data_IF_283778834822
#
_entry.id   IF_283778834822
#
_cell.length_a   1.000
_cell.length_b   1.000
_cell.length_c   1.000
_cell.angle_alpha   90.00
_cell.angle_beta   90.00
_cell.angle_gamma   90.00
#
_symmetry.space_group_name_H-M   'P 1'
#
loop_
_entity.id
_entity.type
_entity.pdbx_description
1 polymer ?
#
# COMPACT_ATOMS: atom_id res chain seq x y z
N UNK A 1 -18.43 -14.04 -47.08
CA UNK A 1 -19.41 -13.76 -45.92
C UNK A 1 -18.72 -13.24 -44.88
N UNK A 2 -19.36 -12.16 -44.23
CA UNK A 2 -18.46 -12.22 -43.12
C UNK A 2 -19.46 -12.43 -41.71
N UNK A 3 -18.29 -13.43 -40.84
CA UNK A 3 -19.23 -14.17 -39.91
C UNK A 3 -19.51 -13.03 -39.18
N UNK A 4 -20.33 -12.49 -38.67
CA UNK A 4 -21.34 -12.09 -37.62
C UNK A 4 -20.27 -11.86 -36.52
N UNK A 5 -19.82 -10.58 -36.49
CA UNK A 5 -19.18 -10.34 -35.00
C UNK A 5 -19.61 -11.11 -33.50
N UNK A 6 -18.96 -11.68 -32.53
CA UNK A 6 -19.76 -12.30 -31.70
C UNK A 6 -20.55 -11.06 -30.61
N UNK A 7 -21.78 -11.22 -30.39
CA UNK A 7 -22.69 -10.62 -29.66
C UNK A 7 -22.21 -10.37 -28.49
N UNK A 8 -21.61 -9.21 -27.94
CA UNK A 8 -20.61 -8.92 -26.71
C UNK A 8 -21.47 -9.53 -25.56
N UNK A 9 -21.69 -10.54 -24.80
CA UNK A 9 -22.64 -10.96 -23.65
C UNK A 9 -22.42 -9.68 -22.77
N UNK A 10 -23.25 -9.14 -21.95
CA UNK A 10 -23.28 -8.44 -21.14
C UNK A 10 -22.46 -8.49 -19.71
N UNK A 11 -22.58 -7.98 -18.82
CA UNK A 11 -21.26 -7.87 -18.09
C UNK A 11 -22.08 -7.52 -16.67
N UNK A 12 -21.97 -8.51 -15.73
CA UNK A 12 -22.31 -8.09 -14.51
C UNK A 12 -20.79 -7.62 -13.35
N UNK A 13 -20.44 -6.94 -12.62
CA UNK A 13 -19.24 -6.32 -12.57
C UNK A 13 -19.41 -6.37 -10.49
N UNK A 14 -18.42 -7.26 -10.18
CA UNK A 14 -17.97 -7.13 -8.77
C UNK A 14 -16.81 -6.51 -8.53
N UNK A 15 -17.12 -5.17 -7.46
CA UNK A 15 -16.46 -4.58 -7.20
C UNK A 15 -16.11 -4.80 -6.06
N UNK A 16 -14.65 -5.51 -5.45
CA UNK A 16 -14.25 -5.72 -4.26
C UNK A 16 -13.10 -4.45 -3.56
N UNK A 17 -13.66 -4.31 -2.37
CA UNK A 17 -12.60 -2.96 -1.71
C UNK A 17 -11.74 -3.90 -0.38
N UNK A 18 -10.51 -3.15 0.02
CA UNK A 18 -10.11 -3.37 0.72
C UNK A 18 -8.95 -2.11 1.55
N UNK A 19 -8.20 -1.91 2.03
CA UNK A 19 -7.53 -1.46 3.05
C UNK A 19 -7.41 -0.15 2.59
N UNK A 20 -7.11 -0.02 1.07
CA UNK A 20 -7.03 0.73 0.34
C UNK A 20 -8.59 1.88 0.00
N UNK A 21 -9.34 1.11 0.14
CA UNK A 21 -10.63 1.23 -0.34
C UNK A 21 -11.97 1.50 0.72
N UNK A 22 -12.90 1.99 0.28
CA UNK A 22 -14.49 1.68 0.93
C UNK A 22 -15.29 1.80 -0.36
N UNK A 23 -16.67 1.05 -0.17
CA UNK A 23 -17.71 1.53 -0.06
C UNK A 23 -18.04 2.95 -1.11
N UNK A 24 -18.50 3.87 -0.38
CA UNK A 24 -18.68 5.30 -0.05
C UNK A 24 -17.62 5.91 -1.46
N UNK A 25 -16.67 4.87 -1.47
CA UNK A 25 -15.53 5.54 -2.24
C UNK A 25 -16.56 5.91 -3.70
N UNK A 26 -16.43 5.03 -3.91
CA UNK A 26 -16.92 4.48 -6.12
C UNK A 26 -18.43 5.27 -6.22
N UNK A 27 -18.98 5.65 -5.51
CA UNK A 27 -20.51 5.92 -5.70
C UNK A 27 -20.78 6.62 -7.11
N UNK A 28 -20.09 7.87 -7.31
CA UNK A 28 -20.07 8.55 -8.22
C UNK A 28 -19.69 8.15 -9.65
N UNK A 29 -18.53 7.34 -9.49
CA UNK A 29 -17.46 7.02 -10.91
C UNK A 29 -18.31 5.71 -10.57
N UNK A 30 -18.77 4.65 -10.39
CA UNK A 30 -20.07 3.45 -10.70
C UNK A 30 -21.16 4.15 -10.97
N UNK A 31 -21.63 5.41 -11.62
CA UNK A 31 -22.79 5.74 -11.72
C UNK A 31 -23.47 5.22 -13.26
N UNK A 32 -24.42 3.77 -13.20
CA UNK A 32 -24.27 4.07 -14.19
C UNK A 32 -23.73 2.49 -15.06
N UNK A 33 -22.99 1.28 -14.17
CA UNK A 33 -23.02 0.34 -14.28
C UNK A 33 -23.44 -0.46 -13.31
N UNK A 34 -23.74 -1.84 -14.09
CA UNK A 34 -24.59 -2.79 -13.37
C UNK A 34 -23.18 -3.11 -12.29
N UNK A 35 -23.45 -2.72 -11.46
CA UNK A 35 -21.98 -3.28 -10.54
C UNK A 35 -22.66 -3.09 -8.62
N UNK A 36 -21.52 -4.08 -8.50
CA UNK A 36 -22.09 -4.67 -6.82
C UNK A 36 -20.61 -4.18 -6.30
N UNK A 37 -20.79 -3.09 -4.98
CA UNK A 37 -19.70 -2.92 -4.46
C UNK A 37 -19.71 -3.65 -3.10
N UNK A 38 -18.90 -4.46 -2.79
CA UNK A 38 -18.43 -5.33 -1.93
C UNK A 38 -17.18 -5.37 -0.78
N UNK A 39 -16.97 -5.03 0.27
CA UNK A 39 -16.03 -4.96 1.31
C UNK A 39 -15.64 -6.46 1.44
N UNK A 40 -14.45 -6.77 1.32
CA UNK A 40 -13.47 -8.09 1.31
C UNK A 40 -13.72 -8.65 2.27
N UNK A 41 -14.29 -10.11 2.10
CA UNK A 41 -14.54 -10.89 2.76
C UNK A 41 -14.75 -12.27 1.49
N UNK A 42 -13.82 -13.30 1.89
CA UNK A 42 -13.76 -14.27 0.99
C UNK A 42 -15.18 -15.16 0.24
N UNK A 43 -15.88 -15.28 1.91
CA UNK A 43 -17.13 -15.81 1.91
C UNK A 43 -18.06 -15.24 1.50
N UNK A 44 -17.99 -13.52 1.29
CA UNK A 44 -19.33 -12.46 0.46
C UNK A 44 -18.67 -12.67 -1.02
N UNK A 45 -17.49 -12.65 -1.41
CA UNK A 45 -17.24 -12.72 -2.89
C UNK A 45 -17.27 -13.93 -3.66
N UNK A 46 -17.24 -14.86 -3.07
CA UNK A 46 -17.86 -16.29 -3.21
C UNK A 46 -19.28 -16.20 -3.52
N UNK A 47 -20.05 -15.73 -2.29
CA UNK A 47 -21.24 -15.96 -2.14
C UNK A 47 -22.18 -15.09 -3.35
N UNK A 48 -21.64 -13.65 -3.54
CA UNK A 48 -22.22 -12.73 -4.80
C UNK A 48 -21.88 -13.59 -5.91
N UNK A 49 -20.40 -13.83 -5.90
CA UNK A 49 -20.38 -14.66 -7.68
C UNK A 49 -21.28 -15.65 -7.98
N UNK A 50 -20.85 -16.72 -6.78
CA UNK A 50 -21.81 -17.90 -7.22
C UNK A 50 -23.52 -17.49 -7.66
N UNK A 51 -24.37 -16.39 -7.34
CA UNK A 51 -25.22 -15.83 -7.34
C UNK A 51 -25.55 -15.11 -8.42
N UNK A 52 -24.39 -14.21 -8.79
CA UNK A 52 -24.41 -13.69 -10.13
C UNK A 52 -24.46 -14.71 -11.20
N UNK A 53 -23.59 -15.88 -11.41
CA UNK A 53 -23.07 -16.90 -12.11
C UNK A 53 -24.95 -17.60 -12.27
N UNK A 54 -25.64 -18.25 -11.71
CA UNK A 54 -26.97 -18.83 -11.33
C UNK A 54 -28.07 -18.19 -11.63
N UNK A 55 -27.79 -16.31 -11.73
CA UNK A 55 -28.90 -16.02 -11.87
C UNK A 55 -29.30 -15.25 -13.69
N UNK A 56 -28.01 -14.96 -14.02
CA UNK A 56 -27.81 -14.56 -15.71
C UNK A 56 -27.09 -15.25 -16.05
N UNK A 57 -27.29 -15.72 -17.67
CA UNK A 57 -26.09 -15.79 -18.81
C UNK A 57 -24.89 -15.12 -19.34
N UNK A 58 -24.59 -13.75 -18.14
CA UNK A 58 -23.86 -12.99 -18.51
C UNK A 58 -22.36 -13.68 -17.79
N UNK A 59 -21.07 -12.63 -18.50
CA UNK A 59 -19.79 -12.69 -18.09
C UNK A 59 -19.63 -11.95 -16.50
N UNK A 60 -19.15 -12.73 -15.44
CA UNK A 60 -19.30 -11.77 -14.26
C UNK A 60 -17.74 -11.73 -14.29
N UNK A 61 -17.40 -10.51 -13.91
CA UNK A 61 -16.19 -9.76 -13.85
C UNK A 61 -15.98 -9.35 -12.34
N UNK A 62 -15.02 -9.81 -11.79
CA UNK A 62 -14.26 -9.58 -10.38
C UNK A 62 -13.60 -8.24 -10.37
N UNK A 63 -13.20 -7.18 -10.10
CA UNK A 63 -12.33 -6.04 -9.89
C UNK A 63 -11.82 -5.94 -8.34
N UNK A 64 -10.65 -6.08 -8.34
CA UNK A 64 -10.23 -5.63 -7.14
C UNK A 64 -9.80 -3.68 -7.15
N UNK A 65 -10.16 -3.35 -6.51
CA UNK A 65 -10.24 -1.71 -5.92
C UNK A 65 -9.20 -1.68 -4.97
N UNK A 66 -7.73 -1.81 -5.69
CA UNK A 66 -6.84 -1.40 -5.04
C UNK A 66 -5.65 -0.79 -5.64
N UNK A 67 -5.17 0.38 -5.29
CA UNK A 67 -3.77 0.87 -6.18
C UNK A 67 -2.32 -0.04 -5.59
N UNK A 68 -2.75 -1.81 -5.59
CA UNK A 68 -1.60 -2.17 -5.33
C UNK A 68 -0.78 -2.20 -4.31
N UNK A 69 -1.63 -1.77 -3.16
CA UNK A 69 -1.07 -1.29 -2.00
C UNK A 69 -1.46 -2.46 -1.00
N UNK A 70 -2.74 -3.16 -1.39
CA UNK A 70 -3.05 -4.27 -1.02
C UNK A 70 -3.37 -5.59 -2.21
N UNK A 71 -1.98 -6.40 -2.02
CA UNK A 71 -1.48 -7.33 -3.24
C UNK A 71 -2.72 -8.48 -2.45
N UNK A 72 -2.66 -8.74 -0.88
CA UNK A 72 -3.57 -9.78 -0.29
C UNK A 72 -5.13 -9.56 -0.93
N UNK A 73 -5.24 -8.45 -1.16
CA UNK A 73 -7.35 -8.42 -1.43
C UNK A 73 -7.03 -9.05 -2.96
N UNK A 74 -6.15 -9.09 -3.94
CA UNK A 74 -5.95 -9.47 -5.41
C UNK A 74 -6.15 -11.52 -4.90
N UNK A 75 -5.45 -11.65 -4.22
CA UNK A 75 -5.16 -12.76 -3.63
C UNK A 75 -6.51 -13.41 -3.40
N UNK A 76 -7.05 -12.89 -2.38
CA UNK A 76 -8.00 -13.49 -1.57
C UNK A 76 -9.28 -13.31 -2.37
N UNK A 77 -9.31 -12.33 -3.27
CA UNK A 77 -10.29 -12.37 -4.50
C UNK A 77 -10.03 -13.67 -5.31
N UNK A 78 -9.03 -13.95 -5.77
CA UNK A 78 -8.55 -15.45 -6.84
C UNK A 78 -8.51 -16.46 -5.77
N UNK A 79 -8.44 -16.61 -4.66
CA UNK A 79 -8.97 -17.65 -3.47
C UNK A 79 -10.44 -17.93 -3.57
N UNK A 80 -11.39 -16.67 -3.67
CA UNK A 80 -12.70 -17.05 -3.15
C UNK A 80 -13.41 -17.55 -4.99
N UNK A 81 -12.75 -17.32 -6.31
CA UNK A 81 -12.55 -17.60 -7.10
C UNK A 81 -12.53 -19.01 -7.65
N UNK A 82 -11.16 -19.42 -7.31
CA UNK A 82 -10.82 -20.80 -7.49
C UNK A 82 -11.54 -21.45 -7.92
N UNK A 83 -12.39 -21.76 -6.81
CA UNK A 83 -13.26 -22.98 -6.82
C UNK A 83 -14.14 -22.82 -8.00
N UNK A 84 -15.00 -21.90 -8.76
CA UNK A 84 -15.42 -22.01 -9.93
C UNK A 84 -14.86 -22.05 -11.21
N UNK A 85 -13.52 -22.19 -11.16
CA UNK A 85 -12.51 -22.72 -12.19
C UNK A 85 -12.52 -24.25 -12.48
N UNK A 86 -12.49 -24.95 -11.87
CA UNK A 86 -12.47 -26.13 -11.95
C UNK A 86 -14.04 -26.58 -12.41
N UNK A 87 -15.45 -26.58 -12.03
CA UNK A 87 -16.84 -26.69 -11.91
C UNK A 87 -17.83 -26.71 -13.79
N UNK A 88 -17.31 -25.80 -13.90
CA UNK A 88 -18.06 -25.42 -15.60
C UNK A 88 -17.59 -25.99 -16.89
N UNK A 89 -18.33 -27.12 -17.26
CA UNK A 89 -18.39 -27.26 -18.64
C UNK A 89 -19.04 -26.50 -19.34
N UNK A 90 -18.02 -25.58 -20.45
CA UNK A 90 -18.69 -24.17 -21.14
C UNK A 90 -17.66 -23.26 -21.47
N UNK A 91 -18.80 -22.63 -21.78
CA UNK A 91 -17.71 -21.47 -22.65
C UNK A 91 -16.70 -20.67 -21.14
N UNK A 92 -16.11 -19.91 -21.10
CA UNK A 92 -15.58 -19.31 -19.77
C UNK A 92 -16.03 -17.76 -19.65
N UNK A 93 -16.90 -17.66 -17.93
CA UNK A 93 -18.07 -16.64 -18.16
C UNK A 93 -17.85 -15.92 -16.66
N UNK A 94 -16.78 -16.32 -15.85
CA UNK A 94 -15.70 -15.71 -14.79
C UNK A 94 -14.58 -15.25 -15.07
N UNK A 95 -14.39 -14.02 -15.25
CA UNK A 95 -13.08 -13.54 -15.10
C UNK A 95 -12.65 -12.92 -13.55
N UNK A 96 -11.13 -12.60 -13.48
CA UNK A 96 -10.80 -11.75 -12.31
C UNK A 96 -9.92 -11.00 -12.77
N UNK A 97 -10.46 -9.60 -13.32
CA UNK A 97 -9.13 -8.46 -13.56
C UNK A 97 -8.01 -8.22 -12.98
N UNK A 98 -7.48 -7.42 -13.53
CA UNK A 98 -6.18 -6.98 -13.37
C UNK A 98 -6.60 -6.03 -11.70
N UNK A 99 -5.81 -5.87 -11.00
CA UNK A 99 -6.61 -4.37 -10.07
C UNK A 99 -6.46 -3.02 -10.77
N UNK A 100 -7.00 -2.09 -10.39
CA UNK A 100 -7.67 -1.42 -10.55
C UNK A 100 -6.08 -0.32 -11.10
N UNK A 101 -5.52 -0.09 -10.51
CA UNK A 101 -3.82 0.28 -10.69
C UNK A 101 -2.63 -0.44 -9.50
N UNK A 102 -1.71 0.24 -9.45
CA UNK A 102 -0.48 -0.46 -9.51
C UNK A 102 0.37 0.46 -8.17
N UNK A 103 1.05 -0.13 -7.18
CA UNK A 103 1.80 0.96 -7.16
C UNK A 103 2.29 2.28 -7.24
N UNK A 104 3.35 2.09 -8.83
CA UNK A 104 3.70 3.11 -9.73
C UNK A 104 2.24 3.87 -9.94
N UNK A 105 1.07 3.67 -10.60
CA UNK A 105 0.02 4.28 -10.31
C UNK A 105 -0.37 5.52 -9.45
N UNK A 106 -0.25 4.90 -8.15
CA UNK A 106 -0.70 5.48 -6.92
C UNK A 106 0.56 6.61 -6.82
N UNK A 107 2.13 6.37 -6.99
CA UNK A 107 3.53 7.29 -6.81
C UNK A 107 2.97 8.26 -8.05
N UNK A 108 2.73 7.90 -9.38
CA UNK A 108 2.57 9.27 -10.15
C UNK A 108 1.25 9.75 -9.83
N UNK A 109 -0.16 9.63 -9.11
CA UNK A 109 -1.07 10.28 -8.45
C UNK A 109 -0.51 11.45 -7.35
N UNK A 110 -0.15 10.88 -6.39
CA UNK A 110 0.32 10.95 -5.35
C UNK A 110 1.31 12.61 -6.02
N UNK A 111 2.79 12.19 -6.85
CA UNK A 111 3.71 13.20 -7.21
C UNK A 111 2.57 14.14 -8.14
N UNK A 112 1.70 13.98 -8.22
CA UNK A 112 0.76 14.76 -9.04
C UNK A 112 0.06 15.93 -8.29
N UNK A 113 0.03 15.49 -6.95
CA UNK A 113 -0.82 16.09 -5.75
C UNK A 113 0.26 16.61 -4.99
N UNK A 114 1.31 16.10 -4.71
CA UNK A 114 2.32 17.09 -4.08
C UNK A 114 3.14 18.08 -4.92
N UNK A 115 2.93 18.33 -6.28
CA UNK A 115 3.20 19.32 -7.08
C UNK A 115 1.93 19.97 -7.30
N UNK A 116 1.43 20.15 -7.38
CA UNK A 116 -0.16 20.66 -7.46
C UNK A 116 -0.21 21.81 -5.74
N UNK A 117 -0.28 20.99 -4.89
CA UNK A 117 0.03 21.68 -3.70
C UNK A 117 1.40 22.71 -3.81
N UNK A 118 2.35 22.26 -4.13
CA UNK A 118 3.82 23.27 -4.43
C UNK A 118 3.14 24.35 -5.18
N UNK A 119 2.32 24.29 -6.49
CA UNK A 119 1.78 25.40 -6.89
C UNK A 119 0.77 26.39 -6.28
N UNK A 120 0.03 25.53 -5.73
CA UNK A 120 -1.48 25.92 -5.05
C UNK A 120 -1.22 26.78 -3.70
N UNK A 121 -0.09 26.32 -2.86
CA UNK A 121 0.19 26.65 -1.66
C UNK A 121 1.20 26.25 -1.39
N UNK A 122 2.69 27.34 -1.77
CA UNK A 122 3.80 27.35 -1.49
C UNK A 122 3.94 27.35 0.19
N UNK A 123 5.07 26.83 0.49
CA UNK A 123 5.42 26.75 2.08
C UNK A 123 4.68 25.40 2.33
N UNK A 124 3.44 24.86 1.76
CA UNK A 124 2.53 23.75 2.78
C UNK A 124 3.45 22.79 2.62
N UNK A 125 3.28 22.14 3.73
CA UNK A 125 3.60 20.95 3.95
C UNK A 125 2.53 19.53 3.12
N UNK A 126 3.02 18.67 2.31
CA UNK A 126 1.85 17.38 2.28
C UNK A 126 1.89 15.89 3.19
N UNK A 127 0.63 15.76 3.91
CA UNK A 127 0.47 14.71 5.01
C UNK A 127 -0.03 13.50 3.93
N UNK A 128 0.78 12.37 3.77
CA UNK A 128 0.01 11.17 3.21
C UNK A 128 -0.59 9.87 3.99
N UNK A 129 -1.92 9.91 3.66
CA UNK A 129 -2.59 9.44 4.96
C UNK A 129 -3.27 8.40 4.03
N UNK A 130 -3.47 7.05 4.76
CA UNK A 130 -3.92 6.07 4.86
C UNK A 130 -4.45 5.33 6.25
N UNK A 131 -5.30 4.44 5.74
CA UNK A 131 -5.78 3.31 6.83
C UNK A 131 -5.14 2.29 7.50
N UNK A 132 -4.51 2.38 8.68
CA UNK A 132 -3.49 1.48 9.23
C UNK A 132 -3.90 0.05 9.12
N UNK A 133 -3.60 -0.91 8.91
CA UNK A 133 -3.69 -2.43 8.32
C UNK A 133 -2.67 -3.08 9.26
N UNK A 134 -1.62 -3.40 8.62
CA UNK A 134 -0.70 -4.28 9.14
C UNK A 134 0.84 -3.63 8.90
N UNK A 135 1.97 -4.01 9.50
CA UNK A 135 3.57 -3.66 9.75
C UNK A 135 3.89 -3.15 8.06
N UNK A 136 3.44 -4.45 7.66
CA UNK A 136 3.99 -4.46 5.85
C UNK A 136 3.56 -3.37 5.03
N UNK A 137 1.99 -3.29 5.23
CA UNK A 137 1.02 -2.23 4.30
C UNK A 137 1.14 -0.88 4.37
N UNK A 138 1.61 -0.70 5.91
CA UNK A 138 2.70 0.32 6.89
C UNK A 138 3.78 0.55 6.10
N UNK A 139 4.46 0.10 6.17
CA UNK A 139 5.76 0.31 5.40
C UNK A 139 5.61 0.38 4.08
N UNK A 140 4.92 -0.70 3.17
CA UNK A 140 5.20 0.04 1.90
C UNK A 140 4.22 1.59 1.88
N UNK A 141 3.67 2.41 2.24
CA UNK A 141 3.05 3.54 2.64
C UNK A 141 4.33 4.71 2.63
N UNK A 142 5.29 4.09 3.47
CA UNK A 142 6.18 4.98 3.70
C UNK A 142 7.27 5.14 2.76
N UNK A 143 7.19 3.24 1.92
CA UNK A 143 8.34 3.26 0.88
C UNK A 143 8.07 4.20 -0.04
N UNK A 144 6.37 4.04 -0.33
CA UNK A 144 5.63 5.15 -1.44
C UNK A 144 6.25 6.62 -1.69
N UNK A 145 5.93 6.95 0.01
CA UNK A 145 6.54 8.42 0.33
C UNK A 145 7.72 8.57 0.05
N UNK A 146 8.27 7.86 0.29
CA UNK A 146 9.91 7.62 -0.25
C UNK A 146 10.14 8.31 -1.88
N UNK A 147 9.47 7.41 -2.69
CA UNK A 147 9.54 7.55 -3.98
C UNK A 147 9.26 8.96 -4.15
N UNK A 148 8.19 9.09 -3.60
CA UNK A 148 7.27 10.74 -4.05
C UNK A 148 7.93 11.42 -3.47
N UNK A 149 8.93 11.68 -2.65
CA UNK A 149 10.12 12.79 -2.49
C UNK A 149 11.42 12.35 -2.67
N UNK A 150 11.89 11.65 -3.55
CA UNK A 150 13.08 11.43 -3.96
C UNK A 150 12.65 12.29 -5.42
N UNK A 151 11.41 12.37 -5.75
CA UNK A 151 11.13 12.68 -7.45
C UNK A 151 9.92 13.77 -7.17
N UNK A 152 9.90 14.75 -5.93
CA UNK A 152 9.36 15.66 -6.09
C UNK A 152 10.02 16.70 -5.73
N UNK A 153 8.78 17.86 -5.68
CA UNK A 153 9.32 19.11 -5.46
C UNK A 153 10.14 19.34 -4.08
N UNK A 154 10.46 20.38 -3.75
CA UNK A 154 11.05 20.95 -2.07
C UNK A 154 10.03 20.70 -1.11
N UNK A 155 8.92 20.32 -1.51
CA UNK A 155 7.44 20.15 -0.46
C UNK A 155 8.15 18.91 0.16
N UNK A 156 8.07 19.36 2.17
CA UNK A 156 8.24 18.07 2.95
C UNK A 156 6.87 17.44 2.83
N UNK A 157 7.17 15.98 2.79
CA UNK A 157 5.84 14.71 2.54
C UNK A 157 6.04 14.11 3.88
N UNK A 158 5.19 14.14 4.57
CA UNK A 158 5.18 12.98 5.65
C UNK A 158 4.25 11.55 5.41
N UNK A 159 3.75 11.03 6.24
CA UNK A 159 3.24 9.58 6.56
C UNK A 159 2.19 9.87 7.80
N UNK A 160 0.85 9.58 7.72
CA UNK A 160 0.20 9.23 8.72
C UNK A 160 -1.02 7.71 8.25
N UNK A 161 -0.39 6.64 9.37
CA UNK A 161 -1.07 5.49 9.17
C UNK A 161 -2.17 5.31 10.02
N UNK A 162 -3.08 5.97 9.55
CA UNK A 162 -4.45 6.16 10.62
C UNK A 162 -5.01 5.00 11.66
N UNK A 163 -5.38 4.74 12.46
CA UNK A 163 -5.97 3.83 12.78
C UNK A 163 -7.26 3.72 13.00
N UNK A 164 -8.80 2.70 12.33
CA UNK A 164 -9.85 2.69 12.97
C UNK A 164 -10.23 3.23 14.01
N UNK A 165 -10.92 4.05 14.06
CA UNK A 165 -11.58 4.71 15.70
C UNK A 165 -10.37 6.12 16.16
N UNK A 166 -9.44 6.15 16.38
CA UNK A 166 -8.08 7.15 16.19
C UNK A 166 -7.61 8.12 15.42
N UNK A 167 -8.65 8.29 14.39
CA UNK A 167 -8.53 9.47 13.14
C UNK A 167 -7.80 10.96 13.44
N UNK A 168 -8.58 11.20 14.36
CA UNK A 168 -8.42 12.49 14.64
C UNK A 168 -6.99 12.58 15.52
N UNK A 169 -6.84 11.70 16.51
CA UNK A 169 -5.49 11.56 17.30
C UNK A 169 -4.56 11.35 16.30
N UNK A 170 -4.54 10.11 15.34
CA UNK A 170 -3.54 9.65 14.93
C UNK A 170 -3.28 11.60 13.79
N UNK A 171 -4.33 11.97 13.25
CA UNK A 171 -3.79 13.30 12.38
C UNK A 171 -3.32 14.33 13.38
N UNK A 172 -3.93 14.46 14.40
CA UNK A 172 -3.07 15.27 15.13
C UNK A 172 -1.44 15.23 15.41
N UNK A 173 -1.38 14.25 15.35
CA UNK A 173 -0.37 14.09 16.10
C UNK A 173 0.93 14.20 14.75
N UNK A 174 0.25 13.49 13.41
CA UNK A 174 0.86 14.20 12.26
C UNK A 174 1.02 15.51 12.00
N UNK A 175 0.11 16.14 11.97
CA UNK A 175 -0.12 17.82 11.82
C UNK A 175 0.61 18.39 12.78
N UNK A 176 1.12 18.43 14.22
CA UNK A 176 1.79 18.96 14.88
C UNK A 176 2.84 18.69 14.68
N UNK A 177 3.65 17.41 14.14
CA UNK A 177 5.03 17.01 13.65
C UNK A 177 5.51 18.06 12.33
N UNK A 178 4.74 18.64 11.49
CA UNK A 178 4.51 18.87 10.27
C UNK A 178 4.75 20.60 11.36
N UNK A 179 4.18 21.20 11.88
CA UNK A 179 3.98 22.13 12.27
C UNK A 179 5.58 22.53 13.31
N UNK A 180 5.98 21.73 13.79
CA UNK A 180 7.03 22.08 14.38
C UNK A 180 8.31 21.63 13.34
N UNK A 181 8.05 21.39 12.24
CA UNK A 181 9.46 20.74 11.24
C UNK A 181 9.36 22.17 10.21
N UNK A 182 8.29 23.70 10.81
CA UNK A 182 8.48 24.81 10.16
C UNK A 182 7.38 24.82 8.98
N UNK A 183 5.99 23.62 8.73
CA UNK A 183 5.07 23.89 7.75
C UNK A 183 4.24 24.70 8.51
N UNK A 184 3.71 25.63 7.43
CA UNK A 184 2.64 26.75 8.22
C UNK A 184 1.36 26.34 7.30
N UNK A 185 1.03 25.69 6.80
CA UNK A 185 0.30 24.48 6.95
C UNK A 185 -0.11 23.00 5.86
N UNK A 186 -0.82 22.61 6.18
CA UNK A 186 -0.67 20.96 6.02
C UNK A 186 -1.86 20.39 4.98
N UNK A 187 -1.70 19.65 3.54
CA UNK A 187 -2.32 19.48 2.62
C UNK A 187 -2.63 17.97 2.77
N UNK A 188 -3.01 17.25 3.45
CA UNK A 188 -3.69 15.93 3.68
C UNK A 188 -4.44 15.23 2.56
N UNK A 189 -3.41 14.29 1.84
CA UNK A 189 -3.69 13.46 0.45
C UNK A 189 -3.95 12.01 0.90
N UNK A 190 -5.09 11.33 0.83
CA UNK A 190 -5.01 9.81 0.58
C UNK A 190 -4.73 9.49 -0.57
N UNK A 191 -3.74 8.21 0.24
CA UNK A 191 -2.95 7.37 -0.62
C UNK A 191 -4.21 6.00 -0.78
N UNK A 192 -5.01 6.22 -0.82
CA UNK A 192 -5.83 5.36 -1.51
C UNK A 192 -7.12 6.04 -2.58
N UNK A 193 -8.46 5.46 -2.21
CA UNK A 193 -9.64 6.49 -2.67
C UNK A 193 -10.89 7.31 -2.21
N UNK A 194 -10.03 7.67 -1.03
CA UNK A 194 -10.78 8.30 0.22
C UNK A 194 -10.96 9.56 -0.34
N UNK A 195 -12.49 9.88 -0.42
CA UNK A 195 -13.59 11.16 -1.10
C UNK A 195 -13.29 12.23 -0.25
N UNK A 196 -13.43 12.16 1.18
CA UNK A 196 -13.74 12.80 2.45
C UNK A 196 -12.21 12.67 3.08
N UNK A 197 -12.56 13.68 4.11
CA UNK A 197 -11.59 13.06 5.42
C UNK A 197 -12.08 14.07 6.66
N UNK A 198 -13.57 13.93 6.58
CA UNK A 198 -13.84 15.03 8.02
C UNK A 198 -12.98 15.26 9.05
N UNK A 199 -12.46 14.48 9.50
CA UNK A 199 -11.31 15.08 11.16
C UNK A 199 -10.17 15.94 10.13
N UNK A 200 -10.26 16.10 9.14
CA UNK A 200 -9.44 17.52 9.03
C UNK A 200 -10.31 18.85 9.05
N UNK A 201 -11.51 19.06 8.74
CA UNK A 201 -12.46 20.29 9.52
C UNK A 201 -11.94 20.58 10.58
N UNK A 202 -11.31 20.06 12.15
CA UNK A 202 -10.97 20.06 13.08
C UNK A 202 -9.49 20.65 13.27
N UNK A 203 -8.86 21.05 12.44
CA UNK A 203 -7.30 21.59 12.45
C UNK A 203 -7.36 22.79 12.02
N UNK A 204 -6.85 23.83 12.56
CA UNK A 204 -6.51 24.88 11.42
C UNK A 204 -5.76 24.92 10.54
N UNK A 205 -5.84 25.31 9.24
CA UNK A 205 -4.40 25.49 8.35
C UNK A 205 -4.57 24.37 7.51
N UNK A 206 -5.35 23.21 7.72
CA UNK A 206 -5.32 22.25 7.41
C UNK A 206 -6.17 21.85 6.17
N UNK A 207 -5.89 21.07 5.05
CA UNK A 207 -6.85 21.11 3.94
C UNK A 207 -6.81 19.47 3.26
N UNK A 208 -7.76 19.30 3.14
CA UNK A 208 -7.84 17.76 2.60
C UNK A 208 -7.53 17.90 0.68
N UNK A 209 -6.77 17.42 0.18
CA UNK A 209 -6.49 17.30 -1.18
C UNK A 209 -7.66 17.13 -2.40
N UNK A 210 -8.94 16.26 -1.36
CA UNK A 210 -9.67 15.30 -2.48
C UNK A 210 -8.97 14.06 -3.25
N UNK A 211 -10.05 13.52 -3.91
CA UNK A 211 -9.88 12.56 -4.50
C UNK A 211 -8.52 12.43 -5.70
N UNK A 212 -7.24 11.25 -5.50
CA UNK A 212 -6.49 11.22 -6.13
C UNK A 212 -6.85 11.54 -7.97
N UNK A 213 -7.90 10.80 -7.99
CA UNK A 213 -8.31 10.64 -9.31
C UNK A 213 -10.07 11.33 -9.87
N UNK A 214 -10.26 12.05 -10.40
CA UNK A 214 -11.70 12.49 -11.32
C UNK A 214 -12.37 10.99 -11.18
N UNK A 215 -13.52 11.38 -10.83
CA UNK A 215 -14.66 9.86 -11.28
C UNK A 215 -14.74 9.52 -12.78
N UNK A 216 -14.59 10.50 -13.76
CA UNK A 216 -14.73 10.17 -14.99
C UNK A 216 -13.30 9.14 -16.01
N UNK A 217 -11.94 9.70 -14.59
CA UNK A 217 -11.05 8.74 -15.46
C UNK A 217 -10.95 7.47 -14.40
N UNK A 218 -11.84 7.60 -13.14
CA UNK A 218 -11.96 5.78 -12.46
C UNK A 218 -12.70 5.43 -13.48
N UNK A 219 -13.74 6.01 -13.77
CA UNK A 219 -15.03 4.85 -14.51
C UNK A 219 -14.23 4.83 -16.02
N UNK A 220 -13.27 5.46 -16.68
CA UNK A 220 -12.28 4.90 -17.62
C UNK A 220 -11.78 3.97 -17.16
N UNK A 221 -10.97 3.98 -16.22
CA UNK A 221 -9.93 3.21 -15.63
C UNK A 221 -10.93 1.60 -15.48
N UNK A 222 -11.76 1.59 -15.01
CA UNK A 222 -12.82 0.22 -14.91
C UNK A 222 -13.00 -0.04 -16.24
N UNK A 223 -13.81 0.32 -16.82
CA UNK A 223 -13.91 -0.10 -18.16
C UNK A 223 -12.86 -0.65 -19.37
N UNK A 224 -11.66 0.19 -19.05
CA UNK A 224 -10.11 -0.64 -19.49
C UNK A 224 -10.07 -1.64 -18.96
N UNK A 225 -10.14 -1.90 -17.59
CA UNK A 225 -9.65 -3.40 -16.78
C UNK A 225 -10.59 -4.39 -16.80
N UNK A 226 -11.95 -3.99 -17.22
CA UNK A 226 -13.42 -5.16 -17.91
C UNK A 226 -12.90 -5.50 -19.14
N UNK A 227 -12.35 -4.23 -20.16
CA UNK A 227 -12.29 -4.86 -21.48
C UNK A 227 -11.09 -5.60 -21.84
N UNK A 228 -10.35 -5.22 -20.67
CA UNK A 228 -8.68 -6.38 -21.14
C UNK A 228 -9.24 -7.27 -20.17
N UNK A 229 -10.03 -7.36 -19.42
CA UNK A 229 -10.48 -9.29 -18.76
C UNK A 229 -11.34 -9.81 -19.49
N UNK A 230 -12.23 -9.18 -20.56
CA UNK A 230 -13.09 -9.74 -21.56
C UNK A 230 -11.88 -10.97 -22.52
N UNK A 231 -11.13 -9.26 -22.84
CA UNK A 231 -10.28 -9.52 -24.10
C UNK A 231 -9.51 -11.36 -23.76
N UNK A 232 -8.89 -11.28 -22.62
CA UNK A 232 -8.07 -12.17 -21.78
C UNK A 232 -9.51 -13.64 -21.66
N UNK A 233 -10.18 -13.31 -21.11
CA UNK A 233 -11.31 -14.67 -21.22
C UNK A 233 -11.41 -15.30 -22.63
N UNK A 234 -11.93 -14.41 -23.49
CA UNK A 234 -12.14 -14.69 -25.24
C UNK A 234 -10.94 -15.62 -25.50
N UNK A 235 -9.50 -15.55 -24.71
CA UNK A 235 -8.44 -16.87 -25.08
C UNK A 235 -8.17 -17.55 -24.07
N UNK A 236 -8.91 -17.90 -22.92
CA UNK A 236 -8.69 -19.19 -22.55
C UNK A 236 -8.00 -18.13 -21.02
N UNK A 237 -7.78 -16.75 -20.30
CA UNK A 237 -7.30 -16.44 -19.57
C UNK A 237 -8.24 -16.04 -19.04
N UNK A 238 -8.88 -16.40 -17.22
CA UNK A 238 -9.86 -15.90 -16.59
C UNK A 238 -9.01 -14.93 -15.33
N UNK A 239 -7.62 -15.07 -14.95
CA UNK A 239 -6.88 -13.96 -14.47
C UNK A 239 -6.76 -14.72 -12.87
N UNK A 240 -7.57 -15.88 -12.62
CA UNK A 240 -7.07 -16.22 -11.32
C UNK A 240 -5.94 -17.15 -11.11
N UNK A 241 -5.63 -17.72 -11.63
CA UNK A 241 -4.30 -18.09 -11.79
C UNK A 241 -3.18 -17.19 -11.20
N UNK A 242 -3.01 -16.11 -12.14
CA UNK A 242 -2.28 -15.17 -11.66
C UNK A 242 -2.50 -14.49 -10.39
N UNK A 243 -3.93 -14.02 -10.35
CA UNK A 243 -4.20 -13.88 -8.72
C UNK A 243 -3.48 -14.34 -7.54
N UNK A 244 -3.98 -15.78 -7.81
CA UNK A 244 -3.14 -16.54 -6.74
C UNK A 244 -1.73 -16.31 -6.48
N UNK A 245 -1.28 -15.50 -7.01
CA UNK A 245 -0.03 -15.51 -7.13
C UNK A 245 0.65 -14.35 -6.81
N UNK A 246 -0.56 -12.85 -6.59
CA UNK A 246 -0.31 -11.64 -6.64
C UNK A 246 0.69 -11.60 -5.06
N UNK A 247 0.01 -12.66 -4.00
CA UNK A 247 0.77 -11.91 -2.60
C UNK A 247 1.96 -12.46 -2.62
N UNK A 248 2.57 -13.38 -3.28
CA UNK A 248 3.93 -13.69 -3.12
C UNK A 248 5.25 -13.15 -3.55
N UNK A 249 5.15 -12.43 -4.24
CA UNK A 249 6.38 -11.14 -4.18
C UNK A 249 6.24 -10.55 -3.14
N UNK A 250 5.20 -10.03 -2.62
CA UNK A 250 4.97 -9.09 -1.69
C UNK A 250 5.29 -9.72 0.24
N UNK A 251 6.94 -10.16 0.25
CA UNK A 251 7.21 -10.57 1.73
C UNK A 251 6.87 -11.01 2.67
N UNK A 252 5.29 -11.64 2.10
CA UNK A 252 4.31 -12.12 3.10
C UNK A 252 5.22 -13.46 3.50
N UNK A 253 5.33 -14.57 2.37
CA UNK A 253 6.08 -15.76 2.59
C UNK A 253 7.66 -16.04 2.54
N UNK A 254 8.08 -15.08 3.23
CA UNK A 254 9.15 -15.29 3.94
C UNK A 254 9.54 -14.92 5.07
N UNK A 255 8.82 -13.95 5.97
CA UNK A 255 8.62 -14.00 7.70
C UNK A 255 8.65 -15.63 8.16
N UNK A 256 9.72 -16.48 8.32
CA UNK A 256 9.99 -17.66 9.37
C UNK A 256 9.89 -16.97 10.71
N UNK A 257 8.76 -16.95 11.47
CA UNK A 257 9.04 -16.81 12.55
C UNK A 257 10.19 -17.69 13.16
N UNK A 258 11.36 -17.12 13.21
CA UNK A 258 12.41 -17.36 13.67
C UNK A 258 11.75 -17.80 15.51
N UNK A 259 11.02 -18.76 15.76
CA UNK A 259 10.75 -19.55 16.89
C UNK A 259 12.73 -20.18 17.54
N UNK A 260 13.35 -19.20 17.72
CA UNK A 260 14.57 -19.29 18.80
C UNK A 260 13.87 -19.85 20.03
N UNK A 261 14.36 -20.95 20.37
CA UNK A 261 14.56 -22.05 21.57
C UNK A 261 14.26 -21.10 22.74
N UNK A 262 13.38 -22.42 23.31
CA UNK A 262 13.72 -22.67 25.11
C UNK A 262 13.37 -24.14 25.44
N UNK A 263 14.50 -24.79 25.86
CA UNK A 263 15.22 -25.87 25.99
C UNK A 263 13.54 -26.87 27.14
N UNK A 264 13.79 -28.26 27.13
CA UNK A 264 13.87 -29.20 27.93
C UNK A 264 14.45 -30.68 26.70
N UNK A 265 15.18 -31.27 27.37
CA UNK A 265 15.87 -31.93 28.71
C UNK A 265 15.69 -33.19 28.45
N UNK A 266 16.59 -34.18 28.13
CA UNK A 266 16.83 -35.80 28.27
C UNK A 266 15.97 -36.87 27.83
N UNK A 267 16.78 -37.49 27.04
CA UNK A 267 16.69 -38.60 26.47
C UNK A 267 17.83 -39.50 25.29
N UNK A 268 18.49 -40.10 26.18
CA UNK A 268 19.66 -40.73 24.97
C UNK A 268 18.99 -41.66 24.24
N UNK A 269 19.42 -41.83 23.17
CA UNK A 269 19.65 -43.19 21.98
C UNK A 269 20.70 -42.81 21.76
N UNK A 270 21.46 -43.96 22.12
CA UNK A 270 22.95 -44.17 20.97
C UNK A 270 22.35 -44.88 19.99
N UNK A 271 23.04 -44.54 18.36
CA UNK A 271 23.01 -45.13 17.32
C UNK A 271 24.29 -45.13 16.99
N UNK A 272 24.66 -46.31 16.80
CA UNK A 272 25.85 -46.54 16.36
C UNK A 272 25.98 -46.68 15.03
N UNK A 273 27.24 -45.85 14.51
CA UNK A 273 27.62 -45.28 13.36
C UNK A 273 27.98 -46.58 12.74
N UNK A 274 27.06 -46.76 11.38
CA UNK A 274 27.47 -47.42 10.05
C UNK A 274 28.78 -46.69 9.48
N UNK A 275 30.03 -47.63 9.76
CA UNK A 275 31.04 -47.26 8.65
C UNK A 275 30.24 -47.22 7.16
N UNK A 276 30.55 -46.01 6.49
CA UNK A 276 31.26 -46.22 4.95
C UNK A 276 32.66 -45.27 5.01
N UNK A 277 33.76 -45.97 4.47
CA UNK A 277 34.87 -45.19 4.81
C UNK A 277 34.71 -44.39 2.80
N UNK A 278 35.92 -43.33 3.15
CA UNK A 278 36.23 -42.73 1.96
C UNK A 278 35.34 -41.79 1.14
N UNK A 279 35.35 -40.73 0.47
CA UNK A 279 36.01 -40.49 -0.71
C UNK A 279 36.64 -38.74 -0.15
N UNK A 280 38.02 -38.54 0.07
CA UNK A 280 38.95 -37.73 -0.28
C UNK A 280 38.65 -36.68 -1.26
N UNK A 281 37.82 -35.28 -0.64
CA UNK A 281 38.68 -33.90 -1.81
C UNK A 281 38.87 -33.47 -0.63
N UNK A 282 39.82 -33.28 -0.60
CA UNK A 282 40.70 -32.15 0.05
C UNK A 282 40.85 -30.88 -0.98
N UNK A 283 40.18 -29.39 -0.89
CA UNK A 283 40.51 -29.28 -0.94
C UNK A 283 40.07 -27.38 -0.73
N UNK A 284 40.64 -26.79 -0.05
CA UNK A 284 41.37 -25.17 0.16
C UNK A 284 39.96 -24.34 1.06
N UNK A 285 40.60 -24.30 2.93
CA UNK A 285 40.64 -23.19 3.28
C UNK A 285 41.17 -22.12 2.51
N UNK A 286 40.00 -21.39 2.41
CA UNK A 286 40.33 -19.49 2.20
C UNK A 286 39.73 -18.79 3.46
N UNK A 287 40.74 -19.21 4.16
CA UNK A 287 40.86 -17.80 5.54
C UNK A 287 41.01 -16.17 4.80
N UNK A 288 39.76 -15.95 5.02
CA UNK A 288 39.71 -14.27 4.53
C UNK A 288 39.92 -13.44 5.66
N UNK A 289 40.74 -13.11 6.23
CA UNK A 289 41.14 -11.93 7.00
C UNK A 289 40.38 -10.69 6.63
N UNK A 290 39.61 -10.19 7.52
CA UNK A 290 39.47 -9.13 8.21
C UNK A 290 39.91 -7.61 7.83
N UNK A 291 39.85 -7.13 6.54
CA UNK A 291 40.20 -5.39 6.59
C UNK A 291 39.40 -4.72 6.55
N UNK A 292 38.83 -4.22 7.79
CA UNK A 292 37.88 -3.33 8.07
C UNK A 292 39.11 -1.79 7.66
N UNK A 293 38.87 -1.21 6.60
CA UNK A 293 39.50 0.19 6.83
C UNK A 293 38.67 1.40 7.68
N UNK A 294 39.32 1.03 8.79
CA UNK A 294 38.85 2.06 9.90
C UNK A 294 39.16 3.66 8.62
N UNK A 295 38.73 4.39 8.87
CA UNK A 295 38.66 6.18 7.97
C UNK A 295 38.65 6.75 9.30
N UNK A 296 39.79 7.41 9.60
CA UNK A 296 40.49 8.48 10.40
C UNK A 296 39.79 9.89 10.30
N UNK A 297 39.41 10.45 11.22
CA UNK A 297 38.45 11.34 11.56
C UNK A 297 39.23 13.40 10.77
N UNK A 298 38.32 13.44 10.41
CA UNK A 298 38.70 14.63 10.03
C UNK A 298 39.01 15.60 11.74
N UNK A 299 40.65 16.45 11.02
CA UNK A 299 40.56 16.97 12.07
C UNK A 299 39.86 18.29 12.78
N UNK A 300 40.74 18.91 13.37
CA UNK A 300 39.79 20.25 14.47
C UNK A 300 39.53 21.39 13.74
N UNK A 301 38.85 22.13 13.62
CA UNK A 301 38.73 23.73 13.27
C UNK A 301 39.39 24.51 14.51
N UNK A 302 40.18 25.37 13.87
CA UNK A 302 41.02 26.52 15.07
C UNK A 302 40.14 27.34 15.23
N UNK A 303 40.42 27.38 17.12
CA UNK A 303 39.92 28.28 17.82
C UNK A 303 40.00 29.88 17.87
N UNK A 304 39.46 30.42 17.36
CA UNK A 304 39.70 32.45 17.26
C UNK A 304 39.41 32.85 18.68
N UNK A 305 40.44 33.06 19.88
CA UNK A 305 40.36 33.72 20.67
C UNK A 305 40.14 35.58 20.44
N UNK A 306 39.15 36.17 20.66
CA UNK A 306 38.91 37.34 21.14
C UNK A 306 38.52 37.65 21.50
N UNK A 307 38.83 38.25 22.88
CA UNK A 307 38.31 38.54 24.67
C UNK A 307 38.18 39.98 24.22
N UNK A 308 37.00 40.62 24.98
CA UNK A 308 37.08 42.39 25.80
C UNK A 308 36.05 42.51 26.27
N UNK A 309 36.48 42.90 27.96
CA UNK A 309 35.88 43.03 29.32
C UNK A 309 34.28 43.54 28.75
N UNK A 310 33.67 43.45 29.93
CA UNK A 310 32.77 44.26 30.99
C UNK A 310 31.60 44.95 30.56
N UNK A 311 30.42 45.52 31.55
CA UNK A 311 30.88 45.43 32.94
C UNK A 311 29.12 45.01 33.71
N UNK A 312 29.12 44.59 34.79
CA UNK A 312 28.18 44.05 36.28
C UNK A 312 27.08 45.47 35.56
N UNK A 313 26.05 44.88 35.86
CA UNK A 313 24.88 46.01 36.56
C UNK A 313 24.10 44.86 37.05
N UNK A 314 23.55 45.45 38.42
CA UNK A 314 23.22 45.04 39.97
C UNK A 314 21.78 45.57 40.13
N UNK A 315 21.52 43.87 40.20
CA UNK A 315 19.84 44.16 41.56
C UNK A 315 18.47 44.54 40.68
N UNK A 316 17.48 44.19 41.43
CA UNK A 316 16.95 43.15 41.81
C UNK A 316 14.98 42.35 42.04
N UNK A 317 15.51 41.47 42.42
CA UNK A 317 14.27 41.03 43.09
C UNK A 317 12.11 41.09 43.17
N UNK A 318 11.57 40.32 42.85
CA UNK A 318 9.93 40.50 43.88
C UNK A 318 9.63 40.34 41.82
N UNK A 319 8.06 38.97 41.91
CA UNK A 319 7.18 39.10 43.21
C UNK A 319 6.65 37.54 42.75
N UNK A 320 6.45 36.57 44.22
CA UNK A 320 5.39 36.19 44.50
C UNK A 320 4.08 35.46 43.93
N UNK A 321 3.45 35.06 44.61
CA UNK A 321 2.27 33.95 43.94
C UNK A 321 1.30 34.83 44.06
N UNK A 322 0.07 33.97 43.35
CA UNK A 322 -1.21 34.01 43.66
C UNK A 322 -1.61 32.29 42.47
#
# INVERSE_FOLDING_TARGET
MTSPAPATRPVTLVLVTGHESDRADFGPATAGLSAEVLTCSRRVVHHVVRSALASTDDVVMVLPMTWGRDPGLVADCAKALQWFATIEEGEPRLALCESLGTPDHLVAHLRKAVRTTASRRPGAGVLLTARSENPFDDAELHRLAHLVRTHGSEVQVEVACVRPGLETEDLARAVDRFHRLGADEVVVVPAGFARTCPEVAQFERVHFYGPLVADPALGRTIDDRMSLARHRLGHGYDGISAGLLADHDHGYAHSHEVQGDHHHGGGGHDHAHHDHAHHDHAHHDHDHHDQVQVQEPFAPVPRQDDGADGPMHDQPRRYERC
#
